data_IF_657244185298
#
_entry.id   IF_657244185298
#
_cell.length_a   1.000
_cell.length_b   1.000
_cell.length_c   1.000
_cell.angle_alpha   90.00
_cell.angle_beta   90.00
_cell.angle_gamma   90.00
#
_symmetry.space_group_name_H-M   'P 1'
#
loop_
_entity.id
_entity.type
_entity.pdbx_description
1 polymer ?
#
# COMPACT_ATOMS: atom_id res chain seq x y z
N UNK A 1 3.30 -9.85 -6.69
CA UNK A 1 3.20 -11.06 -6.38
C UNK A 1 3.28 -11.16 -4.47
N UNK A 2 2.51 -11.99 -3.84
CA UNK A 2 2.54 -11.74 -2.55
C UNK A 2 2.26 -11.16 -1.96
N UNK A 3 1.84 -9.86 -2.57
CA UNK A 3 1.46 -8.88 -1.75
C UNK A 3 0.05 -9.49 -0.58
N UNK A 4 -0.27 -8.62 0.56
CA UNK A 4 -1.58 -8.84 1.41
C UNK A 4 -2.03 -7.65 1.35
N UNK A 5 -3.28 -7.57 1.42
CA UNK A 5 -4.05 -6.49 1.39
C UNK A 5 -5.19 -6.82 2.31
N UNK A 6 -5.70 -6.29 3.68
CA UNK A 6 -6.67 -6.34 4.40
C UNK A 6 -7.96 -5.76 3.50
N UNK A 7 -8.95 -6.34 3.81
CA UNK A 7 -10.40 -6.32 3.65
C UNK A 7 -10.18 -4.47 3.45
N UNK A 8 -10.98 -3.96 2.19
CA UNK A 8 -11.56 -2.79 2.12
C UNK A 8 -10.26 -1.73 1.73
N UNK A 9 -9.02 -2.26 1.43
CA UNK A 9 -7.97 -1.45 1.06
C UNK A 9 -8.41 -1.13 -0.58
N UNK A 10 -7.91 0.90 -1.04
CA UNK A 10 -8.20 0.68 -1.91
C UNK A 10 -6.85 1.23 -3.02
N UNK A 11 -6.71 1.19 -3.62
CA UNK A 11 -5.62 0.65 -4.89
C UNK A 11 -5.37 1.49 -6.02
N UNK A 12 -5.29 2.71 -6.23
CA UNK A 12 -5.86 3.78 -6.80
C UNK A 12 -4.52 3.55 -8.62
N UNK A 13 -5.08 4.03 -9.31
CA UNK A 13 -4.21 3.85 -10.38
C UNK A 13 -2.85 4.62 -10.61
N UNK A 14 -1.76 3.64 -11.04
CA UNK A 14 -0.89 4.54 -10.78
C UNK A 14 0.25 3.93 -9.37
N UNK A 15 -0.77 3.47 -8.85
CA UNK A 15 0.29 3.14 -7.54
C UNK A 15 0.35 1.76 -7.12
N UNK A 16 1.86 1.47 -6.52
CA UNK A 16 2.59 0.07 -6.30
C UNK A 16 2.64 -0.60 -5.53
N UNK A 17 2.10 -1.61 -5.67
CA UNK A 17 2.45 -2.43 -3.61
C UNK A 17 3.27 -3.45 -4.35
N UNK A 18 4.68 -3.34 -3.57
CA UNK A 18 5.14 -4.60 -4.63
C UNK A 18 5.16 -5.80 -3.43
N UNK A 19 5.96 -6.68 -3.55
CA UNK A 19 5.47 -8.13 -3.31
C UNK A 19 5.81 -8.11 -2.15
N UNK A 20 5.87 -8.67 -0.85
CA UNK A 20 5.56 -9.18 -0.09
C UNK A 20 5.52 -7.86 0.81
N UNK A 21 4.29 -6.97 0.53
CA UNK A 21 4.18 -5.81 1.04
C UNK A 21 2.66 -6.23 1.76
N UNK A 22 2.50 -5.81 3.01
CA UNK A 22 1.65 -5.68 4.03
C UNK A 22 0.66 -5.15 4.39
N UNK A 23 -0.26 -4.70 3.64
CA UNK A 23 -1.26 -3.79 3.69
C UNK A 23 -2.31 -3.99 4.82
N UNK A 24 -2.36 -3.22 6.38
CA UNK A 24 -4.23 -3.01 7.19
C UNK A 24 -4.93 -3.23 6.64
N UNK A 25 -6.31 -3.37 6.90
CA UNK A 25 -7.53 -2.75 6.68
C UNK A 25 -7.82 -1.53 6.35
N UNK A 26 -8.61 -1.24 5.32
CA UNK A 26 -9.15 -0.35 4.62
C UNK A 26 -7.42 1.05 4.26
N UNK A 27 -6.90 0.56 4.24
CA UNK A 27 -5.27 1.29 3.99
C UNK A 27 -5.86 2.10 2.48
N UNK A 28 -5.59 3.39 2.18
CA UNK A 28 -5.67 3.80 0.78
C UNK A 28 -4.29 4.25 0.22
N UNK A 29 -3.91 3.70 -0.94
CA UNK A 29 -2.74 3.82 -1.28
C UNK A 29 -3.52 5.25 -3.24
N UNK A 30 -2.93 6.10 -2.59
CA UNK A 30 -3.40 6.87 -3.44
C UNK A 30 -2.66 7.59 -5.60
N UNK A 31 -3.07 7.83 -6.31
CA UNK A 31 -2.70 7.66 -7.17
C UNK A 31 -1.12 7.71 -7.42
N UNK A 32 -0.02 7.09 -7.85
CA UNK A 32 1.81 7.04 -8.12
C UNK A 32 2.04 6.69 -6.57
N UNK A 33 1.36 6.83 -5.55
CA UNK A 33 2.02 5.80 -3.78
C UNK A 33 2.81 4.72 -4.43
N UNK A 34 3.41 4.52 -3.41
CA UNK A 34 4.49 3.69 -3.61
C UNK A 34 5.08 2.43 -2.22
N UNK A 35 4.15 1.36 -1.63
CA UNK A 35 5.01 0.60 -0.60
C UNK A 35 5.89 -0.54 -1.50
N UNK A 36 6.59 -0.38 -0.74
CA UNK A 36 8.12 -0.89 -1.16
C UNK A 36 7.69 -2.72 -0.67
N UNK A 37 8.77 -3.50 -1.58
CA UNK A 37 9.06 -4.88 -1.04
C UNK A 37 8.57 -5.36 0.54
N UNK A 38 7.94 -5.90 0.82
CA UNK A 38 8.40 -5.72 2.72
C UNK A 38 7.95 -5.47 3.66
N UNK A 39 6.77 -3.91 2.91
CA UNK A 39 7.30 -2.91 3.94
C UNK A 39 5.56 -3.37 4.52
N UNK A 40 5.63 -2.71 5.53
CA UNK A 40 4.10 -3.22 6.18
C UNK A 40 3.55 -1.83 6.72
N UNK A 41 1.88 -1.15 6.19
CA UNK A 41 1.22 -0.61 6.53
C UNK A 41 0.22 -0.34 7.25
N UNK A 42 0.02 0.28 8.53
CA UNK A 42 -1.15 0.04 9.39
C UNK A 42 -2.21 0.06 8.58
N UNK A 43 -3.30 -0.21 9.65
CA UNK A 43 -5.09 -0.13 9.01
C UNK A 43 -5.00 1.66 9.16
N UNK A 44 -5.80 1.36 8.12
CA UNK A 44 -6.64 3.23 8.12
C UNK A 44 -5.59 4.00 7.52
N UNK A 45 -4.25 3.74 7.35
CA UNK A 45 -3.28 4.44 6.87
C UNK A 45 -3.55 5.42 5.24
N UNK A 46 -3.63 6.25 4.94
CA UNK A 46 -3.65 6.75 3.45
C UNK A 46 -2.10 7.10 3.36
N UNK A 47 -1.54 6.55 2.09
CA UNK A 47 -0.67 6.80 1.60
C UNK A 47 -0.80 7.85 0.42
N UNK A 48 -0.08 8.69 0.38
CA UNK A 48 0.04 10.17 -0.26
C UNK A 48 0.33 9.28 -1.96
N UNK A 49 -0.47 10.74 -2.96
CA UNK A 49 -0.19 10.40 -4.20
C UNK A 49 1.74 10.78 -3.80
N UNK A 50 2.82 9.91 -4.74
CA UNK A 50 3.80 10.33 -4.70
C UNK A 50 5.19 9.84 -3.28
N UNK A 51 3.68 9.39 -2.82
CA UNK A 51 4.64 8.83 -1.06
C UNK A 51 5.33 7.46 -1.13
N UNK A 52 6.63 7.24 -0.47
CA UNK A 52 6.99 5.80 -0.76
C UNK A 52 7.33 5.29 0.33
N UNK A 53 6.52 4.29 0.62
CA UNK A 53 6.65 3.51 2.23
C UNK A 53 7.70 1.92 1.76
N UNK A 54 8.94 2.22 2.73
CA UNK A 54 9.68 1.46 3.10
C UNK A 54 9.71 0.54 3.94
N UNK A 55 10.31 -0.59 3.87
CA UNK A 55 10.40 -1.16 5.08
C UNK A 55 11.25 -0.93 6.49
#
# INVERSE_FOLDING_TARGET
ADAHLGVGCIINGGAIVDHDAVLGRGVHVAPGGIVKAGAEVEALTKVDSGEIIKK
#
